data_IF_472417198020
#
_entry.id   IF_472417198020
#
_cell.length_a   1.000
_cell.length_b   1.000
_cell.length_c   1.000
_cell.angle_alpha   90.00
_cell.angle_beta   90.00
_cell.angle_gamma   90.00
#
_symmetry.space_group_name_H-M   'P 1'
#
loop_
_entity.id
_entity.type
_entity.pdbx_description
1 polymer ?
#
# COMPACT_ATOMS: atom_id res chain seq x y z
N UNK A 1 -7.49 -3.81 -11.43
CA UNK A 1 -7.03 -2.43 -11.19
C UNK A 1 -7.11 -1.56 -11.53
N UNK A 2 -7.56 -0.14 -11.40
CA UNK A 2 -7.78 0.72 -12.15
C UNK A 2 -7.17 1.69 -12.55
N UNK A 3 -5.78 1.59 -12.65
CA UNK A 3 -4.44 2.36 -12.77
C UNK A 3 -4.34 1.58 -14.34
N UNK A 4 -4.34 0.42 -14.12
CA UNK A 4 -4.46 -0.67 -15.34
C UNK A 4 -4.92 0.09 -16.74
N UNK A 5 -6.07 -0.18 -16.20
CA UNK A 5 -7.18 0.07 -17.12
C UNK A 5 -7.29 1.38 -17.51
N UNK A 6 -7.19 2.48 -16.63
CA UNK A 6 -7.59 4.01 -17.85
C UNK A 6 -5.96 4.61 -17.51
N UNK A 7 -5.11 4.01 -17.78
CA UNK A 7 -3.57 4.47 -17.87
C UNK A 7 -3.40 6.18 -16.86
N UNK A 8 -3.93 5.80 -15.53
CA UNK A 8 -4.25 6.75 -15.01
C UNK A 8 -2.81 6.42 -13.59
N UNK A 9 -2.17 7.68 -13.12
CA UNK A 9 -1.04 7.41 -12.60
C UNK A 9 -1.28 7.11 -11.17
N UNK A 10 -0.75 5.73 -10.75
CA UNK A 10 -0.88 4.93 -9.44
C UNK A 10 -0.23 5.73 -8.12
N UNK A 11 -0.28 6.00 -7.43
CA UNK A 11 0.32 6.64 -6.01
C UNK A 11 0.39 6.27 -4.78
N UNK A 12 0.93 5.56 -3.89
CA UNK A 12 0.54 5.94 -2.76
C UNK A 12 0.58 7.00 -2.11
N UNK A 13 0.02 7.26 -0.90
CA UNK A 13 0.37 8.03 -0.35
C UNK A 13 0.05 7.50 1.48
N UNK A 14 1.08 8.15 1.97
CA UNK A 14 1.49 7.70 3.24
C UNK A 14 1.12 8.91 4.35
N UNK A 15 0.58 9.41 5.73
CA UNK A 15 0.21 9.96 6.37
C UNK A 15 0.66 9.87 7.65
N UNK A 16 1.65 10.85 8.28
CA UNK A 16 1.95 10.57 9.44
C UNK A 16 1.53 12.13 10.45
N UNK A 17 1.53 11.97 11.94
CA UNK A 17 1.43 13.34 12.46
C UNK A 17 2.96 13.51 12.82
N UNK A 18 3.31 15.35 12.80
CA UNK A 18 4.24 16.12 13.27
C UNK A 18 3.62 16.78 14.42
N UNK A 19 4.14 17.82 15.04
CA UNK A 19 3.79 18.58 16.25
C UNK A 19 3.06 19.67 15.27
N UNK A 20 2.82 19.92 14.45
CA UNK A 20 1.86 21.22 14.20
C UNK A 20 0.78 20.78 13.30
N UNK A 21 0.51 19.21 12.97
CA UNK A 21 -0.24 18.94 12.15
C UNK A 21 0.15 17.11 11.16
N UNK A 22 -0.14 17.02 10.05
CA UNK A 22 -0.08 16.08 8.91
C UNK A 22 0.55 16.66 8.12
N UNK A 23 1.91 15.40 7.85
CA UNK A 23 2.58 15.43 6.61
C UNK A 23 2.09 13.97 5.82
N UNK A 24 2.33 14.39 4.57
CA UNK A 24 2.03 13.42 3.47
C UNK A 24 2.95 13.30 2.75
N UNK A 25 3.19 11.63 2.60
CA UNK A 25 4.75 11.38 1.36
C UNK A 25 3.58 10.61 0.29
N UNK A 26 3.94 11.25 -0.73
CA UNK A 26 3.56 10.67 -2.04
C UNK A 26 4.84 10.03 -2.61
N UNK A 27 4.64 7.83 -3.48
CA UNK A 27 5.58 7.89 -3.80
C UNK A 27 4.34 7.16 -5.64
N UNK A 28 5.29 7.40 -6.35
CA UNK A 28 4.63 7.39 -7.73
C UNK A 28 5.01 5.63 -7.77
N UNK A 29 4.29 5.07 -8.42
CA UNK A 29 4.32 3.47 -8.89
C UNK A 29 4.25 3.44 -9.89
N UNK A 30 4.88 3.08 -11.23
CA UNK A 30 5.63 3.02 -12.25
C UNK A 30 4.56 1.85 -12.85
N UNK A 31 3.41 1.31 -13.75
CA UNK A 31 2.98 0.69 -14.14
C UNK A 31 3.81 -0.20 -15.43
N UNK A 32 4.18 -1.63 -14.94
CA UNK A 32 4.91 -2.47 -15.76
C UNK A 32 4.18 -2.12 -17.62
N UNK A 33 5.28 -2.52 -18.26
CA UNK A 33 4.94 -2.37 -19.54
C UNK A 33 4.46 -3.48 -20.27
N UNK A 34 5.13 -4.54 -19.52
CA UNK A 34 4.97 -6.04 -20.18
C UNK A 34 4.32 -7.08 -19.33
N UNK A 35 3.88 -8.27 -19.44
CA UNK A 35 3.26 -9.27 -18.43
C UNK A 35 1.73 -9.27 -18.49
N UNK A 36 1.31 -10.57 -18.12
CA UNK A 36 -0.20 -10.65 -17.78
C UNK A 36 -1.04 -9.71 -17.34
N UNK A 37 -1.91 -9.40 -16.96
CA UNK A 37 -3.29 -8.08 -16.26
C UNK A 37 -2.64 -8.86 -14.44
N UNK A 38 -3.02 -10.19 -14.45
CA UNK A 38 -2.94 -10.67 -13.18
C UNK A 38 -1.56 -9.93 -12.91
N UNK A 39 -0.42 -10.42 -13.85
CA UNK A 39 0.92 -10.26 -12.80
C UNK A 39 1.09 -8.71 -12.99
N UNK A 40 0.72 -8.07 -13.67
CA UNK A 40 0.49 -6.71 -13.36
C UNK A 40 0.11 -6.11 -12.37
N UNK A 41 -1.11 -6.52 -12.01
CA UNK A 41 -1.68 -6.47 -10.56
C UNK A 41 -0.95 -6.95 -9.18
N UNK A 42 -0.95 -7.92 -9.51
CA UNK A 42 0.23 -8.68 -8.59
C UNK A 42 1.61 -7.61 -8.16
N UNK A 43 2.17 -7.34 -9.10
CA UNK A 43 3.68 -6.69 -8.99
C UNK A 43 2.88 -4.97 -8.56
N UNK A 44 2.46 -4.43 -8.58
CA UNK A 44 1.79 -3.20 -8.55
C UNK A 44 1.09 -2.89 -6.90
N UNK A 45 0.52 -4.07 -6.49
CA UNK A 45 0.02 -4.41 -5.11
C UNK A 45 0.88 -4.61 -4.72
N UNK A 46 2.13 -5.37 -4.67
CA UNK A 46 3.61 -5.41 -4.11
C UNK A 46 4.00 -4.25 -3.88
N UNK A 47 4.43 -3.46 -4.85
CA UNK A 47 4.87 -1.90 -4.76
C UNK A 47 4.30 -1.22 -3.72
N UNK A 48 2.83 -1.17 -3.76
CA UNK A 48 1.82 -0.70 -2.80
C UNK A 48 2.39 -0.93 -1.08
N UNK A 49 2.46 -2.15 -1.36
CA UNK A 49 2.59 -2.58 0.15
C UNK A 49 3.98 -2.22 0.82
N UNK A 50 4.92 -2.48 -0.32
CA UNK A 50 6.66 -1.93 0.66
C UNK A 50 6.69 -0.70 0.90
N UNK A 51 5.74 0.53 0.07
CA UNK A 51 6.20 1.40 0.00
C UNK A 51 4.97 1.87 1.10
N UNK A 52 3.77 1.22 1.84
CA UNK A 52 3.52 1.27 3.30
C UNK A 52 3.85 0.38 4.50
N UNK A 53 4.67 -0.14 4.14
CA UNK A 53 5.70 -0.87 4.85
C UNK A 53 7.01 0.12 5.59
N UNK A 54 7.68 0.71 4.40
CA UNK A 54 8.80 1.72 4.44
C UNK A 54 7.79 2.84 5.10
N UNK A 55 6.98 3.84 5.24
CA UNK A 55 5.95 4.60 5.75
C UNK A 55 6.26 4.11 7.17
N UNK A 56 5.17 3.33 7.48
CA UNK A 56 4.58 2.10 9.00
C UNK A 56 6.26 1.77 9.95
N UNK A 57 7.28 1.14 8.96
CA UNK A 57 8.16 1.41 9.73
C UNK A 57 8.83 2.73 10.47
N UNK A 58 9.33 3.96 9.60
CA UNK A 58 9.27 4.95 9.84
C UNK A 58 8.42 5.95 10.70
N UNK A 59 6.84 5.41 11.34
CA UNK A 59 5.93 6.38 12.02
C UNK A 59 5.66 5.26 12.12
N UNK A 60 5.60 3.71 13.17
CA UNK A 60 4.40 3.04 13.25
C UNK A 60 3.68 3.19 14.63
N UNK A 61 3.87 4.53 15.37
CA UNK A 61 2.59 4.85 16.00
C UNK A 61 0.96 5.69 15.32
N UNK A 62 1.58 6.16 14.29
CA UNK A 62 0.03 6.85 13.39
C UNK A 62 -0.39 5.72 12.75
N UNK A 63 0.53 4.64 12.65
CA UNK A 63 -0.60 3.33 11.76
C UNK A 63 -1.38 2.53 12.43
N UNK A 64 -2.58 3.26 12.30
CA UNK A 64 -4.32 3.03 13.11
C UNK A 64 -4.83 1.78 12.36
N UNK A 65 -3.67 0.39 13.21
CA UNK A 65 -4.33 -0.73 12.57
C UNK A 65 -4.30 -1.59 14.11
N UNK A 66 -5.91 -1.40 14.14
CA UNK A 66 -6.24 -1.95 15.66
C UNK A 66 -6.81 -3.33 14.85
N UNK A 67 -7.07 -3.90 13.82
CA UNK A 67 -7.61 -5.03 13.23
C UNK A 67 -6.25 -6.19 12.89
N UNK A 68 -6.76 -7.42 12.91
CA UNK A 68 -5.65 -8.28 12.44
C UNK A 68 -5.51 -8.25 10.83
N UNK A 69 -4.54 -8.06 10.07
CA UNK A 69 -4.25 -7.89 8.67
C UNK A 69 -2.90 -9.24 8.20
N UNK A 70 -3.01 -10.15 9.33
CA UNK A 70 -1.67 -11.07 8.82
C UNK A 70 -2.37 -12.41 8.22
N UNK A 71 -3.06 -13.34 7.41
CA UNK A 71 -2.61 -14.24 6.96
C UNK A 71 -1.30 -15.74 7.66
N UNK A 72 -1.65 -15.71 8.89
CA UNK A 72 -0.70 -17.07 8.92
C UNK A 72 -1.61 -18.07 9.40
N UNK A 73 -0.88 -19.08 9.49
CA UNK A 73 -1.57 -20.39 9.40
C UNK A 73 -2.78 -20.76 10.24
N UNK A 74 -3.07 -20.22 11.27
CA UNK A 74 -3.99 -20.27 12.34
C UNK A 74 -4.99 -19.44 12.61
N UNK A 75 -5.21 -18.57 10.70
CA UNK A 75 -6.06 -17.81 10.84
C UNK A 75 -7.51 -18.12 10.67
N UNK A 76 -8.39 -18.08 11.39
CA UNK A 76 -9.97 -18.15 11.56
C UNK A 76 -10.46 -16.80 11.41
N UNK A 77 -11.39 -16.73 9.91
CA UNK A 77 -12.51 -15.84 9.78
C UNK A 77 -13.67 -15.76 11.20
N UNK A 78 -13.72 -14.59 11.51
CA UNK A 78 -15.07 -14.90 12.55
C UNK A 78 -15.92 -14.23 12.29
N UNK A 79 -16.56 -15.60 11.77
CA UNK A 79 -17.74 -15.09 10.93
C UNK A 79 -19.32 -14.63 12.07
#
# INVERSE_FOLDING_TARGET
MLAIKTSAILLTAFVHYTERGIHITFDEIAVPESGSQEAKVSTLVQKSANNFAKGIAQFPHDWHMLQRIWIDEDFKEQI
#
